data_IF_225665615925
#
_entry.id   IF_225665615925
#
_cell.length_a   1.000
_cell.length_b   1.000
_cell.length_c   1.000
_cell.angle_alpha   90.00
_cell.angle_beta   90.00
_cell.angle_gamma   90.00
#
_symmetry.space_group_name_H-M   'P 1'
#
loop_
_entity.id
_entity.type
_entity.pdbx_description
1 polymer ?
#
# COMPACT_ATOMS: atom_id res chain seq x y z
N UNK A 1 -5.22 46.15 -92.09
CA UNK A 1 -5.71 45.86 -90.48
C UNK A 1 -5.70 44.08 -90.29
N UNK A 2 -5.23 43.84 -89.23
CA UNK A 2 -4.79 44.13 -87.95
C UNK A 2 -3.55 43.89 -87.21
N UNK A 3 -3.41 45.03 -87.20
CA UNK A 3 -1.56 45.55 -86.00
C UNK A 3 -2.51 45.35 -84.78
N UNK A 4 -3.41 44.88 -84.39
CA UNK A 4 -4.13 44.56 -82.75
C UNK A 4 -3.62 43.27 -82.44
N UNK A 5 -3.62 42.35 -83.24
CA UNK A 5 -3.44 40.98 -83.07
C UNK A 5 -2.06 40.86 -82.39
N UNK A 6 -1.03 41.10 -82.92
CA UNK A 6 0.37 41.20 -82.95
C UNK A 6 0.76 41.36 -81.24
N UNK A 7 -0.07 42.70 -80.93
CA UNK A 7 -0.10 43.40 -79.62
C UNK A 7 -0.68 43.03 -78.89
N UNK A 8 -1.99 41.69 -78.97
CA UNK A 8 -1.94 41.23 -78.02
C UNK A 8 -1.66 40.27 -77.52
N UNK A 9 -0.54 39.25 -78.74
CA UNK A 9 -0.05 38.03 -78.44
C UNK A 9 0.87 38.69 -77.36
N UNK A 10 1.62 40.01 -77.93
CA UNK A 10 3.29 40.19 -76.78
C UNK A 10 2.66 40.61 -75.22
N UNK A 11 1.46 41.21 -75.39
CA UNK A 11 0.80 41.15 -73.93
C UNK A 11 0.78 40.30 -72.81
N UNK A 12 0.00 39.47 -73.89
CA UNK A 12 -0.38 38.09 -72.99
C UNK A 12 0.87 36.92 -72.71
N UNK A 13 2.26 37.35 -73.66
CA UNK A 13 3.48 36.73 -73.29
C UNK A 13 4.51 37.44 -72.36
N UNK A 14 3.90 38.77 -72.14
CA UNK A 14 4.78 39.29 -71.13
C UNK A 14 4.01 39.29 -70.13
N UNK A 15 2.47 39.17 -69.81
CA UNK A 15 1.84 38.21 -68.40
C UNK A 15 2.33 36.94 -68.35
N UNK A 16 2.11 36.30 -68.58
CA UNK A 16 2.89 34.90 -68.60
C UNK A 16 4.19 34.67 -68.53
N UNK A 17 5.07 35.91 -68.81
CA UNK A 17 6.51 35.61 -68.00
C UNK A 17 6.71 36.39 -66.68
N UNK A 18 6.39 37.83 -66.46
CA UNK A 18 5.63 38.12 -65.09
C UNK A 18 5.09 37.06 -64.11
N UNK A 19 4.12 36.28 -64.65
CA UNK A 19 3.68 35.77 -63.66
C UNK A 19 4.51 34.42 -63.20
N UNK A 20 5.29 33.78 -64.03
CA UNK A 20 6.47 32.66 -64.30
C UNK A 20 7.80 33.21 -63.01
N UNK A 21 8.14 34.54 -63.20
CA UNK A 21 8.55 34.89 -62.34
C UNK A 21 8.56 35.45 -61.08
N UNK A 22 7.31 35.69 -60.87
CA UNK A 22 6.69 35.68 -59.09
C UNK A 22 6.20 34.73 -58.97
N UNK A 23 5.85 33.35 -59.43
CA UNK A 23 5.94 31.86 -58.77
C UNK A 23 7.02 31.62 -58.63
N UNK A 24 8.08 31.74 -59.37
CA UNK A 24 9.57 31.29 -59.22
C UNK A 24 10.25 31.64 -58.02
N UNK A 25 9.96 33.05 -57.86
CA UNK A 25 10.51 34.15 -56.91
C UNK A 25 9.84 33.51 -55.49
N UNK A 26 8.16 33.34 -55.16
CA UNK A 26 7.67 32.82 -54.00
C UNK A 26 8.19 31.66 -54.02
N UNK A 27 8.26 30.27 -54.74
CA UNK A 27 8.60 29.13 -54.47
C UNK A 27 10.24 29.30 -53.53
N UNK A 28 11.35 30.02 -54.47
CA UNK A 28 12.45 30.18 -53.27
C UNK A 28 12.06 30.64 -52.13
N UNK A 29 11.23 31.64 -51.79
CA UNK A 29 10.79 32.75 -50.39
C UNK A 29 10.40 31.10 -49.55
N UNK A 30 9.40 30.49 -50.11
CA UNK A 30 8.54 29.50 -49.20
C UNK A 30 9.61 28.19 -48.70
N UNK A 31 10.79 27.76 -49.91
CA UNK A 31 11.77 27.14 -49.33
C UNK A 31 12.19 27.20 -47.88
N UNK A 32 13.14 28.64 -48.45
CA UNK A 32 13.98 29.21 -47.32
C UNK A 32 12.92 29.17 -46.18
N UNK A 33 11.98 30.00 -45.81
CA UNK A 33 11.13 30.08 -44.68
C UNK A 33 10.50 28.74 -43.96
N UNK A 34 10.31 27.63 -45.33
CA UNK A 34 10.24 26.60 -44.75
C UNK A 34 11.46 25.35 -44.16
N UNK A 35 12.51 25.79 -44.18
CA UNK A 35 13.67 24.76 -43.62
C UNK A 35 13.94 25.71 -41.98
N UNK A 36 13.64 27.16 -42.17
CA UNK A 36 14.37 27.76 -41.18
C UNK A 36 12.89 27.19 -40.25
N UNK A 37 11.45 27.13 -40.26
CA UNK A 37 10.61 26.71 -39.49
C UNK A 37 10.82 24.89 -39.38
N UNK A 38 11.57 24.31 -40.43
CA UNK A 38 12.17 22.99 -39.81
C UNK A 38 13.30 22.43 -39.23
N UNK A 39 14.25 23.66 -38.73
CA UNK A 39 14.81 23.70 -37.94
C UNK A 39 14.69 23.86 -36.34
N UNK A 40 13.78 25.04 -36.45
CA UNK A 40 13.25 25.44 -35.11
C UNK A 40 11.85 24.52 -34.45
N UNK A 41 11.24 23.80 -35.13
CA UNK A 41 10.79 22.89 -35.08
C UNK A 41 11.34 21.48 -34.58
N UNK A 42 12.43 21.32 -35.08
CA UNK A 42 13.45 20.48 -34.63
C UNK A 42 14.17 20.65 -33.04
N UNK A 43 14.46 21.56 -33.42
CA UNK A 43 15.40 22.12 -31.67
C UNK A 43 14.09 21.99 -30.92
N UNK A 44 12.70 22.39 -31.28
CA UNK A 44 11.22 22.41 -29.82
C UNK A 44 11.16 21.52 -29.87
N UNK A 45 10.95 20.29 -30.98
CA UNK A 45 11.02 18.97 -30.36
C UNK A 45 11.63 18.29 -29.77
N UNK A 46 13.15 18.66 -29.68
CA UNK A 46 14.36 18.22 -28.98
C UNK A 46 14.26 18.45 -27.77
N UNK A 47 13.97 19.99 -27.20
CA UNK A 47 13.83 20.20 -25.94
C UNK A 47 12.58 19.71 -25.28
N UNK A 48 11.56 19.62 -25.89
CA UNK A 48 10.80 19.32 -25.36
C UNK A 48 10.60 17.35 -25.25
N UNK A 49 11.45 16.16 -26.08
CA UNK A 49 11.56 15.17 -25.42
C UNK A 49 12.69 15.77 -24.62
N UNK A 50 13.36 16.25 -24.40
CA UNK A 50 14.25 16.22 -23.24
C UNK A 50 13.45 16.64 -21.65
N UNK A 51 12.78 17.52 -21.74
CA UNK A 51 11.95 17.66 -20.90
C UNK A 51 10.91 16.54 -20.58
N UNK A 52 10.33 15.92 -21.35
CA UNK A 52 9.26 14.65 -21.26
C UNK A 52 10.18 13.68 -20.61
N UNK A 53 11.54 13.68 -21.18
CA UNK A 53 12.58 12.22 -20.55
C UNK A 53 12.89 12.92 -19.09
N UNK A 54 13.34 14.21 -18.36
CA UNK A 54 13.43 14.20 -17.61
C UNK A 54 12.36 14.41 -16.52
N UNK A 55 10.61 14.60 -17.02
CA UNK A 55 10.06 14.40 -16.26
C UNK A 55 9.25 13.42 -16.31
N UNK A 56 9.72 12.21 -17.37
CA UNK A 56 9.21 10.88 -17.07
C UNK A 56 10.19 10.23 -16.43
N UNK A 57 11.24 10.36 -16.27
CA UNK A 57 12.21 10.03 -15.19
C UNK A 57 12.01 10.10 -13.39
N UNK A 58 11.70 11.33 -13.37
CA UNK A 58 11.00 11.51 -12.37
C UNK A 58 9.51 11.17 -11.53
N UNK A 59 8.77 10.99 -12.95
CA UNK A 59 7.78 10.38 -12.47
C UNK A 59 7.67 8.67 -12.46
N UNK A 60 8.68 8.07 -12.83
CA UNK A 60 9.07 6.78 -12.72
C UNK A 60 9.20 6.54 -11.40
N UNK A 61 10.68 7.27 -10.68
CA UNK A 61 11.12 7.26 -9.25
C UNK A 61 9.63 7.77 -8.23
N UNK A 62 8.57 8.15 -8.66
CA UNK A 62 7.70 8.48 -7.72
C UNK A 62 6.96 7.29 -7.60
N UNK A 63 6.42 6.94 -9.00
CA UNK A 63 6.02 5.38 -9.48
C UNK A 63 6.29 4.15 -8.49
N UNK A 64 7.80 4.24 -8.54
CA UNK A 64 8.77 3.24 -7.87
C UNK A 64 8.41 3.22 -6.31
N UNK A 65 8.18 4.51 -6.18
CA UNK A 65 8.01 4.52 -4.21
C UNK A 65 7.20 4.30 -4.39
N UNK A 66 6.00 4.72 -4.89
CA UNK A 66 4.71 4.01 -4.49
C UNK A 66 4.27 2.69 -4.31
N UNK A 67 4.43 2.21 -5.38
CA UNK A 67 4.73 0.30 -5.67
C UNK A 67 5.43 -0.13 -4.64
N UNK A 68 6.91 0.42 -3.83
CA UNK A 68 7.56 -0.14 -2.88
C UNK A 68 6.87 -0.08 -1.71
N UNK A 69 6.19 1.02 -1.34
CA UNK A 69 5.20 1.46 -0.32
C UNK A 69 3.43 0.49 -0.35
N UNK A 70 3.25 0.52 -1.51
CA UNK A 70 2.16 -0.69 -1.67
C UNK A 70 2.31 -2.32 -0.90
N UNK A 71 3.63 -2.28 -1.77
CA UNK A 71 4.10 -3.78 -1.33
C UNK A 71 4.85 -3.77 -0.10
N UNK A 72 5.33 -3.13 0.83
CA UNK A 72 5.74 -3.14 2.15
C UNK A 72 4.32 -3.15 2.96
N UNK A 73 3.46 -2.25 2.85
CA UNK A 73 2.13 -2.00 3.23
C UNK A 73 1.46 -3.32 3.38
N UNK A 74 1.22 -3.94 2.11
CA UNK A 74 0.52 -5.45 2.06
C UNK A 74 1.14 -6.73 2.63
N UNK A 75 2.49 -6.15 2.56
CA UNK A 75 3.24 -7.31 3.46
C UNK A 75 2.75 -7.52 4.84
N UNK A 76 2.80 -6.28 5.34
CA UNK A 76 2.45 -5.96 6.88
C UNK A 76 0.92 -6.36 7.36
N UNK A 77 0.28 -6.06 6.65
CA UNK A 77 -1.35 -6.13 6.24
C UNK A 77 -1.52 -7.54 6.22
N UNK A 78 -1.08 -8.33 5.23
CA UNK A 78 -1.37 -10.02 5.56
C UNK A 78 -0.64 -10.38 6.85
N UNK A 79 0.33 -10.04 6.72
CA UNK A 79 1.15 -10.87 8.29
C UNK A 79 -0.03 -10.88 10.05
N UNK A 80 -0.65 -9.18 9.76
CA UNK A 80 -1.43 -8.56 10.90
C UNK A 80 -2.77 -9.38 10.55
N UNK A 81 -3.37 -9.53 9.82
CA UNK A 81 -4.47 -10.13 9.45
C UNK A 81 -4.64 -11.97 9.50
N UNK A 82 -3.38 -12.56 9.06
CA UNK A 82 -3.11 -14.03 9.37
C UNK A 82 -2.95 -14.06 11.36
N UNK A 83 -2.38 -13.35 11.88
CA UNK A 83 -1.78 -13.33 13.35
C UNK A 83 -3.35 -13.09 14.03
N UNK A 84 -4.11 -11.94 13.80
CA UNK A 84 -5.51 -11.70 14.40
C UNK A 84 -6.63 -12.94 13.51
N UNK A 85 -6.84 -13.20 12.84
CA UNK A 85 -7.47 -14.69 12.28
C UNK A 85 -7.09 -15.84 12.83
N UNK A 86 -5.66 -15.96 13.10
CA UNK A 86 -5.54 -17.32 14.13
C UNK A 86 -5.19 -17.43 15.44
N UNK A 87 -5.50 -15.90 15.87
CA UNK A 87 -5.79 -15.67 17.82
C UNK A 87 -7.37 -16.12 17.95
N UNK A 88 -8.16 -14.96 16.55
CA UNK A 88 -9.75 -15.69 16.81
C UNK A 88 -10.09 -16.84 17.07
N UNK A 89 -9.96 -17.90 15.74
CA UNK A 89 -9.86 -19.50 15.87
C UNK A 89 -9.46 -20.11 17.23
N UNK A 90 -8.14 -19.78 17.84
CA UNK A 90 -7.44 -20.33 19.12
C UNK A 90 -8.64 -19.91 20.45
N UNK A 91 -9.19 -19.33 20.48
CA UNK A 91 -9.63 -18.29 21.19
C UNK A 91 -11.35 -18.79 21.06
N UNK A 92 -11.77 -19.04 19.83
CA UNK A 92 -12.92 -19.69 19.47
C UNK A 92 -13.12 -21.59 20.23
N UNK A 93 -11.90 -21.84 19.91
CA UNK A 93 -11.48 -22.98 20.05
C UNK A 93 -11.61 -23.37 21.75
N UNK A 94 -10.72 -22.57 22.47
CA UNK A 94 -10.71 -22.40 23.65
C UNK A 94 -11.89 -22.38 24.76
N UNK A 95 -12.78 -21.42 24.36
CA UNK A 95 -14.08 -21.13 24.62
C UNK A 95 -15.50 -22.20 24.68
N UNK A 96 -14.93 -22.81 23.37
CA UNK A 96 -15.92 -24.02 23.09
C UNK A 96 -15.59 -25.23 23.87
N UNK A 97 -14.20 -25.48 24.31
CA UNK A 97 -13.65 -26.01 25.13
C UNK A 97 -13.80 -26.16 26.74
N UNK A 98 -14.01 -25.13 27.01
CA UNK A 98 -14.48 -24.79 27.88
C UNK A 98 -15.94 -24.91 28.71
N UNK A 99 -16.54 -24.77 27.90
CA UNK A 99 -18.40 -24.91 27.73
C UNK A 99 -18.23 -25.94 27.69
N UNK A 100 -17.76 -26.84 26.99
CA UNK A 100 -17.94 -28.24 27.01
C UNK A 100 -17.45 -29.21 28.13
N UNK A 101 -16.98 -28.13 29.04
CA UNK A 101 -16.13 -28.98 30.49
C UNK A 101 -14.68 -30.04 30.45
N UNK A 102 -14.68 -30.03 28.77
CA UNK A 102 -13.08 -30.60 28.69
C UNK A 102 -11.59 -30.19 29.14
N UNK A 103 -12.12 -28.84 29.31
CA UNK A 103 -10.85 -28.01 29.85
C UNK A 103 -11.24 -26.97 31.00
N UNK A 104 -10.59 -27.50 32.55
CA UNK A 104 -10.97 -26.75 33.38
C UNK A 104 -9.76 -26.03 34.38
N UNK A 105 -9.94 -24.26 34.33
CA UNK A 105 -8.65 -23.75 34.55
C UNK A 105 -8.44 -23.99 36.36
N UNK A 106 -7.38 -24.38 36.32
CA UNK A 106 -6.78 -24.76 37.79
C UNK A 106 -5.34 -23.82 38.19
N UNK A 107 -5.95 -23.03 39.49
CA UNK A 107 -4.93 -21.87 39.97
C UNK A 107 -4.78 -22.93 41.35
N UNK A 108 -3.32 -23.08 41.18
CA UNK A 108 -2.63 -23.58 42.58
C UNK A 108 -2.58 -22.28 43.59
N UNK A 109 -3.37 -22.40 44.92
CA UNK A 109 -3.15 -21.52 45.57
C UNK A 109 -1.76 -21.65 46.42
N UNK A 110 -1.01 -21.15 46.99
CA UNK A 110 0.32 -20.79 47.91
C UNK A 110 -0.67 -21.25 49.21
N UNK A 111 0.12 -22.29 49.80
CA UNK A 111 -0.27 -22.71 50.87
C UNK A 111 -0.59 -22.38 52.45
N UNK A 112 0.32 -20.99 51.87
CA UNK A 112 -0.24 -20.06 52.90
C UNK A 112 -1.30 -19.16 53.30
N UNK A 113 -2.13 -19.16 51.80
CA UNK A 113 -3.43 -18.13 52.19
C UNK A 113 -4.74 -19.36 52.35
N UNK A 114 -4.28 -20.50 51.87
CA UNK A 114 -5.45 -21.75 52.49
C UNK A 114 -5.46 -21.89 53.63
N UNK A 115 -5.37 -21.29 55.00
CA UNK A 115 -5.17 -21.34 55.74
C UNK A 115 -6.44 -20.34 56.68
N UNK A 116 -6.93 -19.32 55.93
CA UNK A 116 -7.86 -17.85 55.75
C UNK A 116 -9.21 -18.43 55.64
N UNK A 117 -9.47 -19.31 54.71
CA UNK A 117 -11.05 -19.75 54.55
C UNK A 117 -11.32 -20.69 55.05
N UNK A 118 -11.58 -21.10 55.85
CA UNK A 118 -12.53 -22.38 56.16
C UNK A 118 -11.04 -23.52 56.17
N UNK A 119 -10.57 -23.97 57.30
CA UNK A 119 -9.75 -25.25 57.44
C UNK A 119 -10.48 -25.93 58.41
N UNK A 120 -11.32 -27.16 58.41
CA UNK A 120 -11.51 -27.98 59.40
C UNK A 120 -10.14 -28.88 60.12
N UNK A 121 -9.92 -29.11 60.82
CA UNK A 121 -8.49 -29.69 61.37
C UNK A 121 -8.97 -31.24 60.78
N UNK A 122 -7.73 -31.63 60.20
CA UNK A 122 -7.56 -32.98 59.49
C UNK A 122 -7.55 -33.94 60.74
N UNK A 123 -8.61 -35.27 61.09
CA UNK A 123 -7.78 -36.32 61.57
C UNK A 123 -6.79 -37.38 60.88
N UNK A 124 -5.78 -37.34 62.07
CA UNK A 124 -4.86 -38.36 61.53
C UNK A 124 -5.50 -39.28 60.83
N UNK A 125 -5.39 -39.93 59.46
CA UNK A 125 -5.75 -41.33 59.29
C UNK A 125 -5.14 -41.65 57.96
N UNK A 126 -4.25 -43.26 57.83
CA UNK A 126 -3.05 -43.44 57.03
C UNK A 126 -3.66 -43.65 55.58
N UNK A 127 -3.02 -43.48 54.59
CA UNK A 127 -3.08 -43.91 53.24
C UNK A 127 -2.90 -43.03 52.26
N UNK A 128 -1.76 -43.19 51.38
CA UNK A 128 -1.21 -42.48 50.50
C UNK A 128 -2.48 -42.31 49.33
N UNK A 129 -2.30 -40.70 49.15
CA UNK A 129 -2.49 -40.14 48.29
C UNK A 129 -2.16 -38.43 47.46
N UNK A 130 -1.25 -38.67 47.08
CA UNK A 130 -0.23 -37.53 46.82
C UNK A 130 -0.64 -36.13 46.56
N UNK A 131 -0.16 -35.56 48.07
CA UNK A 131 -0.92 -34.21 48.12
C UNK A 131 0.03 -32.74 47.26
N UNK A 132 -0.76 -33.19 45.94
CA UNK A 132 -0.90 -31.65 45.40
C UNK A 132 -1.49 -30.91 46.05
N UNK A 133 -0.23 -29.58 46.15
CA UNK A 133 -1.11 -28.33 46.39
C UNK A 133 -2.40 -27.64 46.08
N UNK A 134 -3.07 -27.51 47.26
CA UNK A 134 -4.79 -27.03 47.32
C UNK A 134 -4.77 -26.09 46.07
N UNK A 135 -5.91 -26.65 45.00
CA UNK A 135 -5.58 -25.81 44.34
C UNK A 135 -7.53 -25.71 44.31
N UNK A 136 -7.66 -24.42 44.02
CA UNK A 136 -9.07 -23.87 44.25
C UNK A 136 -9.57 -23.66 42.93
N UNK A 137 -10.19 -24.28 42.15
CA UNK A 137 -10.64 -24.25 41.03
C UNK A 137 -11.96 -22.83 41.07
N UNK A 138 -11.64 -22.21 39.79
CA UNK A 138 -11.89 -20.78 39.90
C UNK A 138 -13.19 -20.84 39.24
N UNK A 139 -14.44 -20.21 39.25
CA UNK A 139 -15.78 -20.19 38.78
C UNK A 139 -15.63 -20.15 37.49
N UNK A 140 -16.60 -20.47 36.44
CA UNK A 140 -16.30 -20.43 34.93
C UNK A 140 -16.34 -18.93 34.39
N UNK A 141 -17.54 -18.16 34.91
CA UNK A 141 -17.73 -17.37 34.98
C UNK A 141 -16.80 -15.85 34.83
N UNK A 142 -15.95 -15.75 36.14
CA UNK A 142 -15.11 -15.37 36.49
C UNK A 142 -13.51 -15.89 35.38
N UNK A 143 -13.64 -17.31 35.21
CA UNK A 143 -12.45 -17.68 34.06
C UNK A 143 -12.59 -17.15 32.68
N UNK A 144 -13.58 -16.77 32.13
CA UNK A 144 -14.29 -16.65 31.30
C UNK A 144 -13.71 -14.55 31.17
N UNK A 145 -13.83 -13.89 32.64
CA UNK A 145 -14.13 -12.52 32.33
C UNK A 145 -12.12 -12.11 32.77
N UNK A 146 -11.47 -13.07 32.99
CA UNK A 146 -10.02 -13.22 33.00
C UNK A 146 -9.02 -13.39 31.73
N UNK A 147 -9.62 -14.38 30.88
CA UNK A 147 -9.57 -14.18 29.80
C UNK A 147 -10.09 -13.05 28.52
N UNK A 148 -10.76 -13.09 28.88
CA UNK A 148 -11.03 -11.30 27.87
C UNK A 148 -10.25 -10.20 28.16
N UNK A 149 -9.88 -10.22 29.30
CA UNK A 149 -8.78 -9.18 29.63
C UNK A 149 -7.99 -9.63 28.84
N UNK A 150 -7.36 -10.84 29.57
CA UNK A 150 -5.89 -10.82 28.67
C UNK A 150 -6.03 -10.41 27.17
N UNK A 151 -7.33 -10.98 26.48
CA UNK A 151 -7.43 -11.07 25.01
C UNK A 151 -7.17 -9.76 24.49
N UNK A 152 -7.87 -8.73 24.98
CA UNK A 152 -8.38 -7.17 24.94
C UNK A 152 -6.70 -6.28 25.25
N UNK A 153 -5.92 -7.14 26.20
CA UNK A 153 -4.68 -6.76 25.98
C UNK A 153 -3.41 -6.95 24.84
N UNK A 154 -3.39 -8.45 24.54
CA UNK A 154 -3.14 -9.05 23.52
C UNK A 154 -3.61 -8.51 22.10
N UNK A 155 -4.66 -8.50 21.96
CA UNK A 155 -5.38 -7.57 20.86
C UNK A 155 -4.58 -6.02 20.78
N UNK A 156 -4.80 -5.12 21.85
CA UNK A 156 -3.75 -3.73 21.56
C UNK A 156 -2.36 -3.92 21.74
N UNK A 157 -1.70 -4.89 22.05
CA UNK A 157 0.19 -4.92 21.81
C UNK A 157 -0.25 -5.13 20.29
N UNK A 158 -1.05 -6.10 19.71
CA UNK A 158 -0.70 -6.27 17.90
C UNK A 158 -1.25 -5.73 17.52
N UNK A 159 -1.94 -4.53 17.56
CA UNK A 159 -2.17 -2.77 17.14
C UNK A 159 -1.27 -2.26 17.26
N UNK A 160 -1.06 -2.14 18.32
CA UNK A 160 0.98 -1.04 18.98
C UNK A 160 2.09 -1.59 17.71
N UNK A 161 1.89 -3.09 18.08
CA UNK A 161 2.96 -3.48 16.96
C UNK A 161 2.84 -2.94 15.64
N UNK A 162 1.59 -2.77 14.55
CA UNK A 162 1.18 -2.85 13.76
C UNK A 162 1.76 -0.97 13.62
N UNK A 163 1.59 -0.11 14.47
CA UNK A 163 1.50 0.90 14.50
C UNK A 163 3.09 1.76 14.35
N UNK A 164 3.35 0.82 14.96
CA UNK A 164 5.18 0.84 15.27
C UNK A 164 5.78 0.41 13.58
N UNK A 165 5.59 -0.92 13.00
CA UNK A 165 5.82 -1.12 12.25
C UNK A 165 5.64 -0.37 10.82
N UNK A 166 4.47 0.51 10.51
CA UNK A 166 4.05 1.62 9.71
C UNK A 166 4.65 2.71 10.05
N UNK A 167 4.99 3.42 11.32
CA UNK A 167 6.23 3.85 11.68
C UNK A 167 7.51 4.15 10.77
N UNK A 168 8.00 2.90 11.39
CA UNK A 168 9.28 2.52 10.78
C UNK A 168 9.29 2.58 9.01
N UNK A 169 8.58 2.09 8.63
CA UNK A 169 8.43 1.48 6.88
C UNK A 169 8.76 3.36 6.53
N UNK A 170 7.42 4.33 7.47
CA UNK A 170 7.47 5.76 7.03
C UNK A 170 8.75 6.49 6.80
N UNK A 171 9.71 6.14 7.92
CA UNK A 171 10.96 7.21 8.46
C UNK A 171 12.80 6.35 7.43
N UNK A 172 11.96 5.01 6.28
CA UNK A 172 13.10 4.49 5.99
C UNK A 172 12.61 4.65 4.48
#
# INVERSE_FOLDING_TARGET
MPVFGLIGWRLIGLLVLAGCSAALAWQFQDWRYGQQLAEQARLHAETLNQLTLATATEQQAEQNRRLALEQRLSASEQTHYRALSDAERDQGRLRDRLATADVRLSVLLDAHDAASTCAVPAASGAGGVDHGAPRARLDPAHAQRIIAITDAGDNGLIALQACQAYVRALAR
#
